data_IF_876178346458
#
_entry.id   IF_876178346458
#
_cell.length_a   1.000
_cell.length_b   1.000
_cell.length_c   1.000
_cell.angle_alpha   90.00
_cell.angle_beta   90.00
_cell.angle_gamma   90.00
#
_symmetry.space_group_name_H-M   'P 1'
#
loop_
_entity.id
_entity.type
_entity.pdbx_description
1 polymer ?
#
# COMPACT_ATOMS: atom_id res chain seq x y z
N UNK A 1 -3.08 41.29 7.91
CA UNK A 1 -3.20 40.26 9.31
C UNK A 1 -4.80 39.94 8.62
N UNK A 2 -4.48 39.13 7.60
CA UNK A 2 -6.30 38.03 7.50
C UNK A 2 -5.69 36.67 7.48
N UNK A 3 -4.92 35.93 8.37
CA UNK A 3 -4.24 34.76 8.14
C UNK A 3 -4.42 33.75 9.81
N UNK A 4 -5.16 35.06 10.38
CA UNK A 4 -5.79 34.24 12.15
C UNK A 4 -6.88 33.63 11.97
N UNK A 5 -7.75 34.18 11.27
CA UNK A 5 -8.86 33.68 11.23
C UNK A 5 -9.26 32.15 10.91
N UNK A 6 -8.08 32.29 9.86
CA UNK A 6 -8.18 31.03 8.99
C UNK A 6 -7.61 29.56 9.92
N UNK A 7 -6.87 29.59 10.92
CA UNK A 7 -6.17 28.83 11.86
C UNK A 7 -6.72 28.94 13.05
N UNK A 8 -7.63 29.83 13.50
CA UNK A 8 -8.33 29.65 14.57
C UNK A 8 -9.64 28.35 13.73
N UNK A 9 -9.99 28.92 12.18
CA UNK A 9 -11.20 27.71 12.28
C UNK A 9 -10.69 26.11 11.90
N UNK A 10 -9.49 26.12 11.62
CA UNK A 10 -8.38 24.97 11.48
C UNK A 10 -8.65 23.78 12.88
N UNK A 11 -7.97 24.88 13.60
CA UNK A 11 -8.23 24.44 15.13
C UNK A 11 -9.30 23.95 15.79
N UNK A 12 -10.33 25.04 15.77
CA UNK A 12 -11.60 24.41 16.05
C UNK A 12 -12.05 22.62 15.31
N UNK A 13 -12.19 22.70 13.80
CA UNK A 13 -12.87 21.63 13.32
C UNK A 13 -12.03 20.54 13.31
N UNK A 14 -10.19 20.58 14.05
CA UNK A 14 -9.33 19.72 14.46
C UNK A 14 -9.68 19.20 15.88
N UNK A 15 -10.03 20.58 17.21
CA UNK A 15 -10.72 20.04 18.40
C UNK A 15 -12.27 18.75 17.78
N UNK A 16 -12.92 19.81 17.20
CA UNK A 16 -14.10 19.06 16.91
C UNK A 16 -13.99 17.20 16.50
N UNK A 17 -13.09 17.53 15.42
CA UNK A 17 -12.52 15.96 14.60
C UNK A 17 -11.84 15.47 16.08
N UNK A 18 -11.20 15.61 16.96
CA UNK A 18 -10.69 14.65 18.03
C UNK A 18 -11.58 14.58 19.11
N UNK A 19 -12.58 15.52 19.36
CA UNK A 19 -14.01 14.99 20.61
C UNK A 19 -14.84 13.71 19.69
N UNK A 20 -15.27 14.07 18.50
CA UNK A 20 -16.02 12.61 17.50
C UNK A 20 -15.08 11.70 17.88
N UNK A 21 -13.87 11.70 17.58
CA UNK A 21 -12.78 10.76 17.82
C UNK A 21 -13.03 9.59 19.12
N UNK A 22 -13.09 10.57 20.48
CA UNK A 22 -12.87 10.26 21.57
C UNK A 22 -14.08 9.77 22.16
N UNK A 23 -15.85 10.49 21.11
CA UNK A 23 -17.07 10.13 21.87
C UNK A 23 -16.96 8.24 21.08
N UNK A 24 -16.66 8.19 19.74
CA UNK A 24 -16.95 7.13 19.26
C UNK A 24 -15.61 6.05 19.52
N UNK A 25 -14.90 6.32 20.05
CA UNK A 25 -14.07 5.56 20.49
C UNK A 25 -14.37 5.08 22.25
N UNK A 26 -15.49 6.17 22.96
CA UNK A 26 -16.05 5.47 24.17
C UNK A 26 -17.11 4.34 23.98
N UNK A 27 -17.97 5.08 22.68
CA UNK A 27 -18.90 3.64 22.16
C UNK A 27 -18.58 2.38 21.94
N UNK A 28 -17.29 2.52 21.71
CA UNK A 28 -16.75 0.90 21.26
C UNK A 28 -16.67 0.28 22.50
N UNK A 29 -15.47 1.01 23.42
CA UNK A 29 -15.69 0.82 24.52
C UNK A 29 -16.50 0.24 25.40
N UNK A 30 -17.72 0.67 25.33
CA UNK A 30 -18.85 0.56 25.98
C UNK A 30 -19.39 -0.83 25.93
N UNK A 31 -19.44 -0.71 24.52
CA UNK A 31 -20.47 -1.59 23.61
C UNK A 31 -19.31 -2.86 23.67
N UNK A 32 -18.22 -3.07 24.01
CA UNK A 32 -17.00 -4.37 23.99
C UNK A 32 -16.69 -4.62 22.45
N UNK A 33 -16.48 -3.56 21.65
CA UNK A 33 -16.40 -4.00 20.29
C UNK A 33 -15.19 -3.81 19.79
N UNK A 34 -14.37 -3.26 20.70
CA UNK A 34 -12.64 -2.82 20.21
C UNK A 34 -11.92 -3.54 19.70
N UNK A 35 -11.59 -5.20 20.50
CA UNK A 35 -10.97 -5.86 19.27
C UNK A 35 -11.53 -6.28 17.41
N UNK A 36 -13.41 -5.81 17.77
CA UNK A 36 -13.72 -5.62 15.80
C UNK A 36 -13.47 -4.51 15.06
N UNK A 37 -13.11 -3.32 16.07
CA UNK A 37 -12.61 -2.11 15.77
C UNK A 37 -11.08 -2.21 15.24
N UNK A 38 -10.57 -2.39 16.13
CA UNK A 38 -9.08 -2.75 15.56
C UNK A 38 -8.88 -3.63 14.28
N UNK A 39 -9.59 -4.87 14.29
CA UNK A 39 -9.27 -5.38 12.82
C UNK A 39 -10.01 -4.20 11.80
N UNK A 40 -11.10 -3.79 11.85
CA UNK A 40 -11.67 -3.17 10.68
C UNK A 40 -10.88 -1.52 10.90
N UNK A 41 -9.98 -1.05 11.81
CA UNK A 41 -9.13 -0.20 11.23
C UNK A 41 -7.61 -0.80 10.58
N UNK A 42 -7.16 -1.95 11.03
CA UNK A 42 -5.78 -2.36 10.60
C UNK A 42 -5.97 -2.86 9.04
N UNK A 43 -7.58 -3.64 8.81
CA UNK A 43 -7.94 -3.76 7.27
C UNK A 43 -7.95 -2.60 6.72
N UNK A 44 -8.32 -1.58 7.27
CA UNK A 44 -8.74 0.07 5.78
C UNK A 44 -7.18 0.54 5.78
N UNK A 45 -6.59 0.27 6.93
CA UNK A 45 -4.95 0.60 6.81
C UNK A 45 -4.21 -0.09 5.90
N UNK A 46 -4.45 -1.41 5.40
CA UNK A 46 -3.99 -2.19 4.22
C UNK A 46 -4.62 -1.58 2.86
N UNK A 47 -5.87 -1.47 2.94
CA UNK A 47 -6.61 -0.90 1.68
C UNK A 47 -6.18 0.56 1.48
N UNK A 48 -5.49 1.47 2.51
CA UNK A 48 -5.45 2.59 2.01
C UNK A 48 -3.57 1.96 1.48
N UNK A 49 -2.71 1.58 1.92
CA UNK A 49 -1.61 1.45 1.41
C UNK A 49 -1.75 0.63 -0.28
N UNK A 50 -2.51 -0.17 -0.61
CA UNK A 50 -2.10 -1.30 -1.40
C UNK A 50 -3.18 0.34 -2.67
N UNK A 51 -4.05 0.83 -2.33
CA UNK A 51 -4.61 1.98 -2.79
C UNK A 51 -3.25 3.00 -3.09
N UNK A 52 -2.18 3.37 -2.49
CA UNK A 52 -1.45 4.39 -2.75
C UNK A 52 -0.21 3.43 -3.67
N UNK A 53 0.01 2.48 -2.86
CA UNK A 53 0.98 1.68 -4.04
C UNK A 53 0.47 1.62 -5.49
N UNK A 54 -0.69 1.17 -6.00
CA UNK A 54 -1.32 1.15 -7.10
C UNK A 54 -1.42 2.68 -7.65
N UNK A 55 -1.42 3.64 -7.12
CA UNK A 55 -1.86 5.39 -7.19
C UNK A 55 0.04 5.57 -7.69
N UNK A 56 0.70 5.27 -6.83
CA UNK A 56 2.19 5.91 -7.01
C UNK A 56 3.02 4.81 -8.24
N UNK A 57 2.75 3.75 -8.20
CA UNK A 57 3.06 2.81 -9.39
C UNK A 57 2.43 3.27 -11.24
N UNK A 58 1.02 3.72 -10.88
CA UNK A 58 0.69 4.43 -11.90
C UNK A 58 1.32 5.57 -12.67
N UNK A 59 1.40 6.79 -11.70
CA UNK A 59 2.17 7.85 -11.93
C UNK A 59 3.57 7.46 -12.01
N UNK A 60 4.29 6.71 -12.04
CA UNK A 60 5.84 6.53 -11.96
C UNK A 60 5.96 5.64 -13.36
N UNK A 61 4.85 5.23 -13.67
CA UNK A 61 4.68 4.20 -14.96
C UNK A 61 4.66 5.78 -16.29
N UNK A 62 3.86 6.21 -15.65
CA UNK A 62 3.29 7.48 -16.67
C UNK A 62 4.40 8.11 -16.80
N UNK A 63 4.84 8.82 -16.11
CA UNK A 63 6.14 9.75 -15.92
C UNK A 63 7.05 8.84 -16.39
N UNK A 64 7.19 7.96 -16.88
CA UNK A 64 8.47 7.13 -17.13
C UNK A 64 8.49 6.87 -18.78
N UNK A 65 7.40 7.02 -19.36
CA UNK A 65 7.08 7.46 -20.06
C UNK A 65 7.24 8.85 -21.14
N UNK A 66 6.42 10.00 -20.24
CA UNK A 66 7.20 11.17 -20.69
C UNK A 66 8.23 11.85 -21.09
N UNK A 67 8.97 11.11 -19.87
CA UNK A 67 10.50 12.06 -19.15
C UNK A 67 11.76 11.80 -20.54
N UNK A 68 12.03 13.22 -20.53
CA UNK A 68 13.05 13.51 -21.27
C UNK A 68 14.10 13.74 -20.86
N UNK A 69 14.65 13.83 -19.72
CA UNK A 69 15.53 13.75 -18.62
C UNK A 69 16.36 12.17 -17.81
N UNK A 70 17.24 11.69 -17.83
CA UNK A 70 17.89 10.36 -17.21
C UNK A 70 17.53 10.84 -15.43
N UNK A 71 18.23 12.18 -15.12
CA UNK A 71 17.56 12.41 -14.00
C UNK A 71 16.14 11.85 -13.50
N UNK A 72 15.52 12.67 -14.25
CA UNK A 72 13.90 12.76 -13.39
C UNK A 72 13.64 10.94 -13.72
N UNK A 73 13.94 10.35 -14.70
CA UNK A 73 13.73 8.57 -14.94
C UNK A 73 14.40 8.19 -13.75
N UNK A 74 15.42 8.08 -13.54
CA UNK A 74 15.99 7.80 -12.40
C UNK A 74 15.05 7.64 -11.68
N UNK A 75 14.60 8.43 -11.07
CA UNK A 75 13.52 9.14 -10.04
C UNK A 75 12.16 8.46 -9.66
N UNK A 76 11.89 8.02 -10.88
CA UNK A 76 10.65 7.50 -11.22
C UNK A 76 11.07 5.71 -11.38
N UNK A 77 12.26 5.05 -11.50
CA UNK A 77 12.74 3.92 -10.98
C UNK A 77 12.77 3.84 -10.08
N UNK A 78 13.36 4.54 -9.69
CA UNK A 78 13.27 4.23 -8.10
C UNK A 78 12.56 4.22 -7.36
N UNK A 79 11.11 5.05 -7.14
CA UNK A 79 9.86 4.93 -6.87
C UNK A 79 9.18 3.88 -7.07
N UNK A 80 9.28 3.12 -8.29
CA UNK A 80 9.11 1.79 -8.70
C UNK A 80 9.39 0.68 -7.17
N UNK A 81 10.79 0.73 -7.58
CA UNK A 81 11.82 -0.86 -6.72
C UNK A 81 11.19 -0.29 -5.28
N UNK A 82 10.84 1.19 -4.82
CA UNK A 82 10.83 1.01 -3.42
C UNK A 82 9.29 1.21 -2.98
N UNK A 83 8.22 1.21 -3.57
CA UNK A 83 7.09 1.18 -3.55
C UNK A 83 6.44 -0.27 -3.93
N UNK A 84 7.21 -1.37 -4.83
CA UNK A 84 7.17 -2.80 -4.73
C UNK A 84 7.41 -3.52 -3.55
N UNK A 85 8.60 -2.80 -3.24
CA UNK A 85 9.43 -3.75 -1.66
C UNK A 85 8.73 -3.01 -0.59
N UNK A 86 8.16 -2.31 -0.13
CA UNK A 86 7.95 -1.45 0.68
C UNK A 86 6.16 -2.23 0.90
N UNK A 87 5.61 -2.25 -0.38
CA UNK A 87 4.12 -3.10 -0.30
C UNK A 87 4.39 -4.14 -0.41
N UNK A 88 5.38 -5.43 -0.42
CA UNK A 88 6.09 -7.02 -0.20
C UNK A 88 5.53 -6.36 1.14
N UNK A 89 6.56 -5.72 2.01
CA UNK A 89 6.77 -6.38 2.98
C UNK A 89 5.89 -5.68 4.48
N UNK A 90 5.36 -4.99 3.82
CA UNK A 90 4.23 -4.49 4.54
C UNK A 90 2.77 -5.64 4.29
N UNK A 91 2.87 -6.44 3.80
CA UNK A 91 1.65 -7.29 3.41
C UNK A 91 2.00 -8.42 4.08
N UNK A 92 3.37 -8.55 3.82
CA UNK A 92 4.24 -9.66 4.67
C UNK A 92 4.24 -9.67 5.87
N UNK A 93 4.48 -8.66 6.64
CA UNK A 93 4.00 -7.98 8.01
C UNK A 93 2.72 -8.38 8.47
N UNK A 94 1.97 -8.02 7.90
CA UNK A 94 0.40 -8.32 8.01
C UNK A 94 -0.59 -9.77 7.97
N UNK A 95 0.58 -10.41 7.43
CA UNK A 95 0.25 -11.65 6.83
C UNK A 95 -0.98 -12.76 8.01
N UNK A 96 0.23 -12.83 8.80
CA UNK A 96 -0.61 -13.87 9.95
C UNK A 96 -2.39 -13.25 10.49
N UNK A 97 -2.42 -11.49 10.18
CA UNK A 97 -3.81 -11.14 10.84
C UNK A 97 -4.23 -11.15 9.56
N UNK A 98 -3.94 -11.49 8.38
CA UNK A 98 -5.06 -11.21 6.73
C UNK A 98 -5.53 -12.80 6.73
N UNK A 99 -4.42 -13.51 7.07
CA UNK A 99 -4.81 -15.36 6.87
C UNK A 99 -5.57 -15.62 8.03
N UNK A 100 -5.56 -14.75 9.40
CA UNK A 100 -6.51 -15.11 10.38
C UNK A 100 -7.81 -14.66 9.69
N UNK A 101 -8.14 -13.35 9.82
CA UNK A 101 -9.58 -13.15 8.99
C UNK A 101 -9.91 -14.37 7.58
N UNK A 102 -9.19 -14.33 7.11
CA UNK A 102 -9.78 -15.20 5.98
C UNK A 102 -9.96 -16.37 6.35
N UNK A 103 -9.50 -17.30 7.62
CA UNK A 103 -9.78 -18.37 7.98
C UNK A 103 -11.56 -18.24 8.77
N UNK A 104 -12.07 -16.99 9.06
CA UNK A 104 -13.10 -16.53 9.40
C UNK A 104 -13.65 -16.31 8.34
N UNK A 105 -13.63 -16.10 7.37
CA UNK A 105 -14.64 -16.27 6.49
C UNK A 105 -14.38 -16.79 5.50
N UNK A 106 -14.76 -17.94 4.96
CA UNK A 106 -14.73 -18.86 4.09
C UNK A 106 -14.51 -18.45 2.58
N UNK A 107 -15.93 -17.30 2.40
CA UNK A 107 -15.71 -17.21 0.48
C UNK A 107 -14.64 -15.84 0.56
N UNK A 108 -13.49 -15.97 1.61
CA UNK A 108 -12.02 -15.52 1.45
C UNK A 108 -10.91 -16.10 1.24
N UNK A 109 -10.94 -17.47 1.43
CA UNK A 109 -10.03 -18.08 1.39
C UNK A 109 -9.51 -18.49 0.22
N UNK A 110 -9.94 -18.73 -1.08
CA UNK A 110 -10.00 -18.57 -2.18
C UNK A 110 -9.31 -17.29 -2.95
N UNK A 111 -9.82 -16.41 -2.50
CA UNK A 111 -9.29 -15.05 -2.52
C UNK A 111 -7.69 -14.69 -2.23
N UNK A 112 -7.77 -15.34 -0.77
CA UNK A 112 -5.99 -14.82 0.08
C UNK A 112 -5.16 -15.89 -0.89
N UNK A 113 -5.78 -17.23 -1.27
CA UNK A 113 -4.78 -17.84 -1.70
C UNK A 113 -4.12 -17.67 -3.17
N UNK A 114 -5.23 -16.42 -4.00
CA UNK A 114 -4.97 -16.11 -5.12
C UNK A 114 -3.61 -15.20 -4.94
N UNK A 115 -4.47 -14.36 -3.83
CA UNK A 115 -2.98 -13.07 -3.42
C UNK A 115 -1.75 -13.74 -3.73
N UNK A 116 -1.54 -14.80 -2.53
CA UNK A 116 -0.77 -15.29 -1.85
C UNK A 116 0.52 -16.09 -3.40
N UNK A 117 -0.29 -16.57 -4.06
CA UNK A 117 -0.18 -17.51 -5.06
C UNK A 117 0.56 -16.26 -6.33
N UNK A 118 0.44 -15.07 -6.99
CA UNK A 118 0.21 -14.48 -7.66
C UNK A 118 1.42 -13.37 -7.04
N UNK A 119 1.56 -13.19 -5.91
CA UNK A 119 3.13 -12.66 -4.80
C UNK A 119 4.17 -13.40 -5.05
N UNK A 120 4.07 -14.92 -5.16
CA UNK A 120 4.84 -15.95 -5.15
C UNK A 120 5.65 -15.93 -6.63
N UNK A 121 4.53 -15.91 -7.52
CA UNK A 121 5.00 -16.05 -8.86
C UNK A 121 5.88 -14.63 -9.16
N UNK A 122 5.06 -13.10 -9.03
CA UNK A 122 5.74 -12.43 -9.76
C UNK A 122 7.20 -12.12 -8.43
N UNK A 123 7.51 -12.67 -7.52
CA UNK A 123 8.60 -13.16 -6.64
C UNK A 123 9.46 -13.39 -7.57
N UNK A 124 9.17 -14.77 -7.80
CA UNK A 124 9.86 -15.71 -8.72
C UNK A 124 10.43 -15.11 -9.73
N UNK A 125 9.28 -14.57 -10.69
CA UNK A 125 9.39 -14.15 -12.42
C UNK A 125 10.36 -12.56 -12.17
N UNK A 126 10.51 -12.10 -11.44
CA UNK A 126 11.21 -11.00 -11.23
C UNK A 126 12.57 -10.99 -10.33
N UNK A 127 13.06 -12.33 -10.10
CA UNK A 127 14.05 -12.16 -9.60
C UNK A 127 14.17 -11.48 -7.85
N UNK A 128 13.15 -11.06 -6.77
CA UNK A 128 13.11 -9.89 -6.31
C UNK A 128 13.92 -9.80 -5.06
N UNK A 129 14.48 -11.28 -5.01
CA UNK A 129 15.67 -11.05 -3.79
C UNK A 129 17.52 -10.65 -4.37
N UNK A 130 17.54 -10.92 -5.71
CA UNK A 130 19.00 -10.98 -6.46
C UNK A 130 18.41 -9.08 -7.10
N UNK A 131 17.55 -8.92 -7.63
CA UNK A 131 17.27 -7.85 -8.53
C UNK A 131 16.27 -6.89 -7.45
N UNK A 132 14.99 -7.35 -7.08
CA UNK A 132 14.70 -6.13 -6.83
C UNK A 132 15.23 -5.28 -5.51
N UNK A 133 15.32 -6.47 -4.43
CA UNK A 133 16.22 -5.75 -3.68
C UNK A 133 17.62 -4.75 -3.57
N UNK A 134 18.15 -5.18 -4.05
CA UNK A 134 20.10 -4.51 -4.77
C UNK A 134 19.64 -3.41 -5.38
N UNK A 135 18.72 -3.15 -6.11
CA UNK A 135 18.23 -2.00 -7.19
C UNK A 135 17.68 -1.01 -6.44
N UNK A 136 17.02 -1.01 -5.52
CA UNK A 136 16.47 -0.52 -4.32
C UNK A 136 16.84 0.47 -3.32
N UNK A 137 18.07 -0.83 -2.50
CA UNK A 137 18.94 0.03 -2.34
C UNK A 137 20.26 1.03 -2.80
N UNK A 138 20.56 -0.05 -4.33
CA UNK A 138 21.62 0.73 -5.15
C UNK A 138 21.12 2.22 -5.41
N UNK A 139 19.89 2.32 -5.86
CA UNK A 139 19.25 3.83 -6.05
C UNK A 139 18.89 4.66 -4.67
N UNK A 140 19.00 3.81 -3.82
CA UNK A 140 18.69 4.69 -2.36
C UNK A 140 19.51 5.14 -1.48
N UNK A 141 21.52 4.50 -1.88
CA UNK A 141 22.61 5.10 -1.43
C UNK A 141 22.67 6.35 -2.04
N UNK A 142 23.57 7.59 -1.58
CA UNK A 142 24.26 8.84 -2.02
C UNK A 142 24.49 8.85 -3.63
N UNK A 143 23.49 9.61 -3.65
CA UNK A 143 23.45 9.98 -5.60
C UNK A 143 24.88 10.22 -6.07
N UNK A 144 26.23 9.33 -5.91
CA UNK A 144 27.48 9.73 -6.11
C UNK A 144 27.16 9.49 -8.14
N UNK A 145 27.52 10.36 -8.78
CA UNK A 145 27.13 11.43 -10.24
C UNK A 145 27.85 10.38 -11.20
N UNK A 146 29.00 9.91 -10.45
CA UNK A 146 29.09 8.70 -11.51
C UNK A 146 28.92 7.30 -11.50
N UNK A 147 28.08 6.53 -10.19
CA UNK A 147 27.50 5.21 -9.91
C UNK A 147 26.30 5.62 -10.68
N UNK A 148 25.28 6.86 -10.50
CA UNK A 148 24.48 7.56 -10.92
C UNK A 148 23.92 7.18 -12.96
N UNK A 149 25.07 7.53 -13.62
CA UNK A 149 25.90 7.69 -14.90
C UNK A 149 25.64 5.83 -15.37
N UNK A 150 26.39 4.87 -14.31
CA UNK A 150 26.67 3.87 -14.67
C UNK A 150 25.25 2.47 -14.01
N UNK A 151 24.45 3.13 -13.01
CA UNK A 151 23.78 2.49 -13.33
C UNK A 151 22.13 3.11 -13.93
N UNK A 152 22.06 4.13 -14.25
CA UNK A 152 21.06 4.66 -15.47
C UNK A 152 20.98 4.26 -17.15
N UNK A 153 22.68 3.88 -17.59
CA UNK A 153 22.85 2.98 -18.64
C UNK A 153 22.60 1.52 -18.59
N UNK A 154 22.51 0.96 -17.91
CA UNK A 154 21.88 -0.04 -17.36
C UNK A 154 20.46 -0.45 -17.15
N UNK A 155 19.93 0.68 -17.04
CA UNK A 155 18.07 0.28 -16.58
C UNK A 155 17.19 0.23 -18.32
N UNK A 156 16.61 -1.63 -18.19
CA UNK A 156 16.04 -2.03 -19.04
C UNK A 156 14.63 -1.51 -18.73
N UNK A 157 14.38 -0.55 -19.15
CA UNK A 157 12.86 0.07 -19.16
C UNK A 157 11.78 -0.85 -19.65
N UNK A 158 11.96 -1.22 -20.63
CA UNK A 158 11.00 -2.50 -21.24
C UNK A 158 10.63 -3.82 -19.46
N UNK A 159 11.76 -3.65 -18.78
CA UNK A 159 11.88 -4.52 -18.10
C UNK A 159 11.34 -4.45 -16.74
N UNK A 160 11.19 -3.32 -16.63
CA UNK A 160 10.70 -2.22 -15.43
C UNK A 160 9.06 -1.88 -15.28
N UNK A 161 8.71 -1.43 -16.75
CA UNK A 161 7.38 -1.45 -16.84
C UNK A 161 6.77 -2.99 -16.99
N UNK A 162 6.98 -4.39 -17.25
CA UNK A 162 6.58 -5.42 -17.48
C UNK A 162 6.76 -5.77 -16.00
N UNK A 163 7.39 -5.79 -15.48
CA UNK A 163 7.50 -5.81 -13.65
C UNK A 163 6.50 -4.99 -12.64
N UNK A 164 6.09 -3.71 -13.12
CA UNK A 164 5.24 -3.07 -12.51
C UNK A 164 4.03 -3.28 -12.90
N UNK A 165 3.59 -3.88 -14.29
CA UNK A 165 2.25 -4.29 -14.62
C UNK A 165 1.87 -5.45 -14.24
N UNK A 166 2.72 -6.41 -13.96
CA UNK A 166 2.90 -7.71 -13.42
C UNK A 166 2.30 -7.39 -11.96
N UNK A 167 3.44 -6.88 -11.27
CA UNK A 167 3.07 -6.38 -9.92
C UNK A 167 1.60 -5.68 -9.87
N UNK A 168 1.02 -4.60 -10.39
CA UNK A 168 -0.20 -4.00 -10.31
C UNK A 168 -1.69 -4.77 -10.65
N UNK A 169 -1.37 -5.33 -12.07
CA UNK A 169 -2.37 -6.01 -12.52
C UNK A 169 -2.46 -7.80 -11.63
N UNK A 170 -1.70 -8.27 -11.56
CA UNK A 170 -1.72 -9.76 -10.77
C UNK A 170 -2.01 -9.70 -8.85
N UNK A 171 -1.20 -8.74 -8.31
CA UNK A 171 -0.70 -8.87 -6.99
C UNK A 171 -1.70 -7.90 -6.83
N UNK A 172 -1.91 -6.47 -6.58
CA UNK A 172 -2.02 -5.23 -6.46
C UNK A 172 -3.91 -5.40 -6.43
N UNK A 173 -4.33 -5.76 -7.65
CA UNK A 173 -5.25 -5.72 -8.14
C UNK A 173 -6.28 -7.15 -7.20
N UNK A 174 -5.96 -8.09 -7.04
CA UNK A 174 -5.99 -9.50 -6.02
C UNK A 174 -5.92 -8.79 -4.98
N UNK A 175 -5.34 -8.05 -4.37
CA UNK A 175 -4.96 -7.55 -2.76
C UNK A 175 -6.18 -6.83 -2.35
N UNK A 176 -6.56 -5.54 -2.85
CA UNK A 176 -7.29 -5.01 -3.69
C UNK A 176 -8.46 -5.80 -3.19
N UNK A 177 -8.73 -6.46 -3.99
CA UNK A 177 -9.64 -7.19 -4.18
C UNK A 177 -10.36 -7.81 -3.16
N UNK A 178 -9.34 -8.54 -2.50
CA UNK A 178 -9.49 -9.48 -1.10
C UNK A 178 -9.99 -8.52 0.35
N UNK A 179 -9.04 -7.57 0.24
CA UNK A 179 -9.23 -6.21 1.53
C UNK A 179 -10.94 -6.00 1.36
N UNK A 180 -11.44 -5.45 -0.12
CA UNK A 180 -12.80 -5.11 -0.11
C UNK A 180 -13.45 -5.84 0.21
N UNK A 181 -13.29 -7.45 0.62
CA UNK A 181 -14.17 -8.58 0.62
C UNK A 181 -14.65 -8.52 1.94
N UNK A 182 -13.16 -8.20 2.87
CA UNK A 182 -12.62 -8.40 3.97
C UNK A 182 -13.25 -7.44 4.56
N UNK A 183 -13.38 -5.96 4.12
CA UNK A 183 -14.04 -4.83 4.73
C UNK A 183 -15.43 -4.59 4.63
N UNK A 184 -16.21 -5.56 3.32
CA UNK A 184 -17.68 -5.34 3.77
C UNK A 184 -18.25 -6.43 5.01
N UNK A 185 -17.29 -7.39 5.08
CA UNK A 185 -17.70 -8.52 5.93
C UNK A 185 -17.37 -7.90 7.48
N UNK A 186 -16.12 -7.22 7.54
CA UNK A 186 -16.48 -6.40 8.99
C UNK A 186 -17.22 -5.52 9.50
N UNK A 187 -17.46 -4.80 8.39
CA UNK A 187 -18.79 -3.66 8.32
C UNK A 187 -19.75 -3.79 8.93
N UNK A 188 -20.68 -5.29 7.87
CA UNK A 188 -21.23 -5.71 8.32
C UNK A 188 -21.82 -6.22 9.50
N UNK A 189 -20.40 -6.97 10.32
CA UNK A 189 -20.54 -7.52 11.25
C UNK A 189 -20.64 -6.95 12.61
N UNK A 190 -19.48 -5.34 12.16
CA UNK A 190 -19.68 -4.46 13.25
C UNK A 190 -21.53 -3.53 13.29
N UNK A 191 -21.86 -3.56 11.82
CA UNK A 191 -23.26 -3.11 11.94
C UNK A 191 -24.38 -3.54 12.61
N UNK A 192 -24.22 -5.30 12.48
CA UNK A 192 -25.13 -6.31 12.79
C UNK A 192 -24.99 -6.34 14.78
N UNK A 193 -24.15 -5.74 15.04
CA UNK A 193 -24.22 -5.79 16.45
C UNK A 193 -24.31 -4.70 17.25
N UNK A 194 -24.31 -3.45 16.36
CA UNK A 194 -24.30 -2.08 16.76
C UNK A 194 -25.89 -1.40 17.08
N UNK A 195 -27.32 -3.04 16.76
CA UNK A 195 -28.36 -2.60 16.62
C UNK A 195 -28.90 -3.03 17.75
#
# INVERSE_FOLDING_TARGET
MKNIDHFDDFISLLENTMKEYRDIKTLIEKNNLSERFEDLQKTNELAMLFTVANSDLTISLKNLHIVNKDSERLFFVKNIFLTIHETIVAYQGNGKFINNLCQTYDETKDAYKTVTDNLRKFKKDHDYERYIIPMRNSISAHIDIDSFYDETIQIDIDKILEMTLHFGQEFLSTAISLIKILLKYLVNNFLSQSR
#
